data_IF_334815559020
#
_entry.id   IF_334815559020
#
_cell.length_a   1.000
_cell.length_b   1.000
_cell.length_c   1.000
_cell.angle_alpha   90.00
_cell.angle_beta   90.00
_cell.angle_gamma   90.00
#
_symmetry.space_group_name_H-M   'P 1'
#
loop_
_entity.id
_entity.type
_entity.pdbx_description
1 polymer ?
#
# COMPACT_ATOMS: atom_id res chain seq x y z
N UNK A 1 36.62 8.65 45.56
CA UNK A 1 35.41 7.97 45.26
C UNK A 1 34.91 8.79 43.55
N UNK A 2 35.78 7.79 42.60
CA UNK A 2 35.18 7.98 41.88
C UNK A 2 35.61 6.82 40.74
N UNK A 3 34.25 5.89 39.73
CA UNK A 3 34.33 4.54 39.08
C UNK A 3 32.66 5.06 38.58
N UNK A 4 32.08 5.19 37.73
CA UNK A 4 31.08 4.56 37.16
C UNK A 4 30.69 5.49 35.70
N UNK A 5 31.42 6.04 34.86
CA UNK A 5 30.92 7.03 33.75
C UNK A 5 31.46 6.48 32.53
N UNK A 6 31.85 5.24 32.30
CA UNK A 6 32.22 4.13 31.28
C UNK A 6 31.66 3.13 30.49
N UNK A 7 30.31 2.89 31.15
CA UNK A 7 29.72 2.17 30.57
C UNK A 7 28.68 2.34 29.61
N UNK A 8 28.26 3.64 29.36
CA UNK A 8 26.82 3.99 28.07
C UNK A 8 27.46 4.55 26.84
N UNK A 9 29.02 4.57 26.77
CA UNK A 9 29.45 5.20 24.93
C UNK A 9 29.48 3.14 24.46
N UNK A 10 30.25 2.45 24.98
CA UNK A 10 29.94 1.05 24.24
C UNK A 10 29.12 0.52 24.42
N UNK A 11 27.77 0.23 24.92
CA UNK A 11 26.43 0.19 24.43
C UNK A 11 25.86 0.92 23.47
N UNK A 12 26.47 1.90 23.52
CA UNK A 12 25.72 2.89 22.30
C UNK A 12 26.00 2.70 21.25
N UNK A 13 27.82 2.71 21.35
CA UNK A 13 28.46 2.02 19.70
C UNK A 13 27.99 0.60 19.10
N UNK A 14 27.66 -0.22 20.20
CA UNK A 14 27.31 -1.80 20.06
C UNK A 14 26.15 -1.71 19.38
N UNK A 15 24.87 -0.56 19.62
CA UNK A 15 23.87 -0.54 19.03
C UNK A 15 23.71 0.13 17.79
N UNK A 16 24.85 1.52 17.11
CA UNK A 16 24.64 1.68 16.37
C UNK A 16 25.23 1.10 14.97
N UNK A 17 26.10 0.17 16.26
CA UNK A 17 27.08 -0.76 14.74
C UNK A 17 26.08 -2.17 14.43
N UNK A 18 25.14 -2.32 14.97
CA UNK A 18 24.33 -3.25 14.86
C UNK A 18 23.13 -2.77 13.52
N UNK A 19 23.13 -1.41 13.79
CA UNK A 19 21.82 -0.85 12.76
C UNK A 19 23.51 -0.29 11.33
N UNK A 20 24.55 -0.08 11.68
CA UNK A 20 25.65 0.17 10.53
C UNK A 20 26.04 -1.38 9.48
N UNK A 21 25.90 -2.39 10.68
CA UNK A 21 26.10 -3.54 9.77
C UNK A 21 24.83 -4.12 8.82
N UNK A 22 23.88 -3.82 8.91
CA UNK A 22 22.61 -3.91 8.00
C UNK A 22 22.97 -3.55 6.28
N UNK A 23 23.55 -2.69 6.37
CA UNK A 23 24.48 -2.26 5.12
C UNK A 23 24.92 -3.64 4.00
N UNK A 24 25.87 -4.07 4.85
CA UNK A 24 26.83 -4.85 3.79
C UNK A 24 27.29 -6.31 4.32
N UNK A 25 26.45 -7.34 4.47
CA UNK A 25 26.44 -9.28 4.50
C UNK A 25 25.62 -9.38 3.41
N UNK A 26 26.26 -10.09 2.27
CA UNK A 26 25.35 -11.02 1.12
C UNK A 26 25.69 -11.90 2.13
N UNK A 27 24.85 -13.19 1.23
CA UNK A 27 24.60 -14.83 1.72
C UNK A 27 24.73 -15.34 3.04
N UNK A 28 23.28 -15.58 3.46
CA UNK A 28 22.78 -16.32 4.25
C UNK A 28 21.30 -17.07 4.03
N UNK A 29 21.83 -18.48 3.61
CA UNK A 29 20.43 -19.04 3.31
C UNK A 29 19.56 -18.99 4.87
N UNK A 30 18.63 -18.53 5.20
CA UNK A 30 17.71 -19.28 6.55
C UNK A 30 16.15 -19.32 5.38
N UNK A 31 16.00 -20.54 5.02
CA UNK A 31 15.05 -21.08 4.80
C UNK A 31 14.05 -20.70 5.85
N UNK A 32 12.23 -19.89 5.87
CA UNK A 32 11.42 -20.29 5.95
C UNK A 32 10.61 -20.73 5.23
N UNK A 33 9.52 -21.97 5.68
CA UNK A 33 9.15 -23.21 5.33
C UNK A 33 7.87 -22.88 6.21
N UNK A 34 6.85 -22.10 5.62
CA UNK A 34 5.35 -22.36 5.76
C UNK A 34 5.17 -24.10 5.13
N UNK A 35 4.87 -24.98 5.58
CA UNK A 35 4.78 -26.25 5.29
C UNK A 35 3.41 -26.57 4.22
N UNK A 36 2.55 -25.53 4.61
CA UNK A 36 1.49 -25.94 3.20
C UNK A 36 1.82 -25.06 2.14
N UNK A 37 3.19 -23.57 2.24
CA UNK A 37 3.15 -22.95 0.44
C UNK A 37 4.36 -24.03 0.16
N UNK A 38 5.37 -25.10 0.89
CA UNK A 38 6.53 -25.54 0.38
C UNK A 38 5.29 -26.83 0.00
N UNK A 39 4.23 -27.71 0.50
CA UNK A 39 3.88 -28.44 0.03
C UNK A 39 2.97 -27.54 -1.18
N UNK A 40 2.45 -26.76 -1.56
CA UNK A 40 1.37 -26.16 -2.85
C UNK A 40 2.68 -26.43 -3.83
N UNK A 41 4.16 -25.51 -3.75
CA UNK A 41 5.01 -25.56 -4.66
C UNK A 41 5.76 -26.59 -5.10
N UNK A 42 5.79 -27.67 -3.88
CA UNK A 42 6.82 -29.07 -4.70
C UNK A 42 5.35 -30.40 -5.20
N UNK A 43 4.18 -29.76 -4.91
CA UNK A 43 2.75 -30.48 -6.01
C UNK A 43 2.90 -29.72 -7.35
N UNK A 44 3.86 -28.69 -7.27
CA UNK A 44 3.58 -27.86 -8.27
C UNK A 44 4.56 -28.47 -9.45
N UNK A 45 6.06 -28.49 -8.48
CA UNK A 45 7.21 -28.88 -9.12
C UNK A 45 7.22 -30.32 -9.68
N UNK A 46 6.45 -31.45 -8.69
CA UNK A 46 5.81 -32.07 -9.54
C UNK A 46 5.33 -32.53 -11.21
N UNK A 47 4.80 -31.53 -11.48
CA UNK A 47 3.91 -31.81 -12.35
C UNK A 47 4.64 -30.44 -13.78
N UNK A 48 5.36 -31.24 -14.58
CA UNK A 48 5.79 -30.91 -15.82
C UNK A 48 6.45 -29.57 -16.53
N UNK A 49 7.45 -30.24 -17.11
CA UNK A 49 8.23 -29.12 -18.19
C UNK A 49 7.25 -28.63 -19.36
N UNK A 50 5.97 -28.54 -18.84
CA UNK A 50 5.10 -27.97 -19.89
C UNK A 50 5.32 -27.21 -20.44
N UNK A 51 5.45 -25.86 -21.53
CA UNK A 51 4.95 -24.70 -21.23
C UNK A 51 4.04 -24.08 -20.58
N UNK A 52 4.33 -22.74 -20.09
CA UNK A 52 3.08 -22.52 -19.31
C UNK A 52 2.41 -21.86 -20.26
N UNK A 53 1.15 -22.55 -19.77
CA UNK A 53 -0.16 -21.74 -20.41
C UNK A 53 -0.79 -20.56 -20.38
N UNK A 54 -1.05 -19.63 -20.83
CA UNK A 54 -0.76 -18.04 -21.46
C UNK A 54 -2.71 -18.01 -21.78
N UNK A 55 -3.41 -18.72 -22.35
CA UNK A 55 -4.57 -19.13 -23.07
C UNK A 55 -5.36 -18.29 -22.42
N UNK A 56 -5.56 -18.29 -21.06
CA UNK A 56 -6.06 -17.32 -20.08
C UNK A 56 -6.28 -15.85 -20.11
N UNK A 57 -5.05 -15.51 -20.85
CA UNK A 57 -4.59 -14.00 -21.30
C UNK A 57 -5.86 -13.39 -22.26
N UNK A 58 -5.76 -14.64 -23.21
CA UNK A 58 -6.45 -14.45 -24.29
C UNK A 58 -7.66 -13.45 -24.05
N UNK A 59 -8.44 -12.84 -25.00
CA UNK A 59 -9.36 -11.76 -25.14
C UNK A 59 -10.33 -12.72 -25.48
N UNK A 60 -11.40 -13.19 -24.90
CA UNK A 60 -13.04 -14.17 -25.25
C UNK A 60 -14.17 -13.61 -25.16
N UNK A 61 -14.52 -12.25 -24.26
CA UNK A 61 -15.62 -11.58 -23.75
C UNK A 61 -15.28 -10.91 -24.73
N UNK A 62 -16.97 -10.26 -25.32
CA UNK A 62 -17.41 -9.19 -25.90
C UNK A 62 -17.49 -7.99 -24.97
N UNK A 63 -17.02 -6.99 -25.68
CA UNK A 63 -17.47 -5.53 -24.73
C UNK A 63 -19.20 -5.14 -25.03
N UNK A 64 -19.39 -4.61 -23.95
CA UNK A 64 -21.21 -3.80 -23.61
C UNK A 64 -21.21 -2.85 -23.52
N UNK A 65 -22.01 -2.22 -24.11
CA UNK A 65 -22.31 -0.73 -23.60
C UNK A 65 -22.72 -0.46 -22.13
N UNK A 66 -21.56 0.59 -22.12
CA UNK A 66 -21.83 1.43 -20.73
C UNK A 66 -21.94 2.68 -20.65
N UNK A 67 -22.96 3.30 -20.23
CA UNK A 67 -22.95 5.04 -20.18
C UNK A 67 -21.85 5.28 -19.35
N UNK A 68 -21.07 6.31 -20.23
CA UNK A 68 -19.59 6.79 -19.78
C UNK A 68 -19.96 9.03 -19.82
N UNK A 69 -21.36 9.06 -19.82
CA UNK A 69 -21.53 10.53 -20.07
C UNK A 69 -20.82 11.59 -18.82
N UNK A 70 -20.80 10.95 -17.73
CA UNK A 70 -19.66 11.78 -16.53
C UNK A 70 -18.40 11.60 -17.17
N UNK A 71 -17.93 11.16 -18.02
CA UNK A 71 -16.29 10.95 -18.16
C UNK A 71 -16.12 11.58 -20.01
N UNK A 72 -17.31 11.71 -20.49
CA UNK A 72 -17.57 12.50 -21.98
C UNK A 72 -16.37 13.37 -22.60
N UNK A 73 -14.94 13.39 -23.42
CA UNK A 73 -14.53 14.42 -23.71
C UNK A 73 -13.27 14.09 -22.86
N UNK A 74 -13.29 13.75 -21.66
CA UNK A 74 -12.19 13.43 -21.07
C UNK A 74 -10.71 12.46 -21.28
N UNK A 75 -10.16 13.03 -22.10
CA UNK A 75 -8.77 12.31 -22.05
C UNK A 75 -7.90 11.57 -20.91
N UNK A 76 -7.79 10.16 -20.90
CA UNK A 76 -7.50 9.80 -19.71
C UNK A 76 -5.73 9.23 -20.11
N UNK A 77 -4.65 9.69 -19.30
CA UNK A 77 -3.59 8.95 -19.24
C UNK A 77 -3.78 7.51 -18.94
N UNK A 78 -2.07 7.46 -19.00
CA UNK A 78 -1.89 5.70 -18.91
C UNK A 78 -2.06 5.27 -17.03
N UNK A 79 -2.36 4.56 -17.03
CA UNK A 79 -2.82 3.33 -17.02
C UNK A 79 -4.69 3.61 -17.59
N UNK A 80 -5.36 4.65 -17.04
CA UNK A 80 -7.09 4.48 -16.33
C UNK A 80 -7.64 4.57 -17.72
N UNK A 81 -7.36 5.00 -19.02
CA UNK A 81 -8.13 5.52 -20.26
C UNK A 81 -7.38 3.83 -21.09
N UNK A 82 -6.83 3.20 -21.45
CA UNK A 82 -6.22 2.25 -22.11
C UNK A 82 -6.47 1.18 -21.85
N UNK A 83 -6.23 1.07 -20.26
CA UNK A 83 -6.51 -0.53 -19.36
C UNK A 83 -7.46 -0.67 -18.25
N UNK A 84 -8.12 0.48 -18.23
CA UNK A 84 -9.13 -0.03 -17.02
C UNK A 84 -10.26 -0.19 -17.73
N UNK A 85 -10.77 1.15 -18.61
CA UNK A 85 -12.20 1.19 -19.21
C UNK A 85 -11.84 0.65 -20.94
N UNK A 86 -10.34 0.31 -21.37
CA UNK A 86 -9.71 -0.04 -22.54
C UNK A 86 -10.07 0.46 -23.59
N UNK A 87 -10.23 2.16 -23.99
CA UNK A 87 -10.47 3.41 -24.85
C UNK A 87 -9.22 3.74 -24.79
N UNK A 88 -8.34 4.16 -26.26
CA UNK A 88 -7.69 5.10 -26.55
C UNK A 88 -8.12 6.06 -27.17
N UNK A 89 -8.53 7.30 -26.10
CA UNK A 89 -9.06 8.61 -26.73
C UNK A 89 -9.99 8.80 -25.58
N UNK A 90 -10.65 9.91 -25.97
CA UNK A 90 -11.92 10.71 -25.10
C UNK A 90 -12.94 9.49 -25.31
N UNK A 91 -13.43 9.24 -24.17
CA UNK A 91 -14.90 8.65 -24.17
C UNK A 91 -16.06 9.08 -24.67
N UNK A 92 -17.26 8.65 -25.10
CA UNK A 92 -18.07 9.11 -25.80
C UNK A 92 -19.07 9.07 -24.65
N UNK A 93 -20.07 9.51 -24.69
CA UNK A 93 -21.72 8.97 -23.75
C UNK A 93 -21.76 7.68 -23.24
N UNK A 94 -21.55 6.79 -24.33
CA UNK A 94 -21.68 5.43 -24.38
C UNK A 94 -20.21 4.83 -24.98
N UNK A 95 -19.61 3.96 -24.57
CA UNK A 95 -17.81 3.31 -24.43
C UNK A 95 -18.79 1.72 -24.08
N UNK A 96 -18.22 0.94 -24.98
CA UNK A 96 -18.08 -0.22 -25.56
C UNK A 96 -16.51 -0.81 -24.43
N UNK A 97 -17.19 -1.59 -23.42
CA UNK A 97 -16.31 -1.99 -22.53
C UNK A 97 -16.51 -3.21 -22.12
N UNK A 98 -15.26 -3.84 -21.70
CA UNK A 98 -15.39 -5.85 -21.65
C UNK A 98 -14.38 -5.60 -20.21
N UNK A 99 -14.73 -5.85 -19.18
CA UNK A 99 -13.94 -5.90 -17.95
C UNK A 99 -12.93 -6.67 -17.91
N UNK A 100 -13.37 -7.96 -17.85
CA UNK A 100 -12.85 -9.00 -18.33
C UNK A 100 -11.44 -8.91 -19.33
N UNK A 101 -11.59 -8.97 -20.44
CA UNK A 101 -10.58 -8.37 -21.41
C UNK A 101 -9.61 -7.15 -20.94
N UNK A 102 -10.22 -6.38 -20.23
CA UNK A 102 -9.14 -5.31 -20.34
C UNK A 102 -8.47 -6.32 -18.72
N UNK A 103 -8.57 -6.69 -17.97
CA UNK A 103 -8.43 -7.36 -16.28
C UNK A 103 -7.06 -8.16 -17.24
N UNK A 104 -7.52 -8.86 -18.35
CA UNK A 104 -6.57 -9.95 -18.49
C UNK A 104 -4.93 -9.16 -19.78
N UNK A 105 -5.84 -8.11 -20.25
CA UNK A 105 -4.40 -7.33 -21.34
C UNK A 105 -3.92 -6.64 -20.21
N UNK A 106 -4.17 -5.89 -18.86
CA UNK A 106 -3.31 -5.79 -17.69
C UNK A 106 -2.23 -6.53 -17.35
N UNK A 107 -3.06 -7.74 -16.94
CA UNK A 107 -1.97 -8.21 -16.04
C UNK A 107 -1.20 -9.26 -17.42
N UNK A 108 -1.39 -9.59 -18.71
CA UNK A 108 -0.54 -9.91 -20.05
C UNK A 108 0.43 -8.82 -20.00
N UNK A 109 0.50 -7.62 -20.09
CA UNK A 109 1.44 -6.46 -19.80
C UNK A 109 2.17 -6.69 -18.38
N UNK A 110 1.68 -6.71 -17.21
CA UNK A 110 2.16 -6.77 -16.41
C UNK A 110 3.50 -8.05 -16.11
N UNK A 111 2.89 -9.25 -16.58
CA UNK A 111 3.71 -10.70 -16.83
C UNK A 111 5.37 -10.22 -17.78
N UNK A 112 4.56 -9.38 -18.71
CA UNK A 112 5.91 -8.84 -19.87
C UNK A 112 7.06 -7.79 -19.29
N UNK A 113 6.61 -7.08 -18.07
CA UNK A 113 7.32 -6.11 -17.56
C UNK A 113 7.78 -6.42 -16.31
N UNK A 114 7.97 -7.94 -15.40
CA UNK A 114 8.13 -8.15 -14.04
C UNK A 114 9.42 -8.96 -14.55
N UNK A 115 10.54 -7.89 -13.37
CA UNK A 115 11.72 -8.32 -13.26
C UNK A 115 11.82 -9.57 -13.15
N UNK A 116 13.56 -10.45 -14.13
CA UNK A 116 14.04 -11.07 -14.21
C UNK A 116 13.52 -12.36 -12.84
N UNK A 117 13.18 -13.71 -12.92
CA UNK A 117 12.58 -14.43 -11.89
C UNK A 117 13.07 -15.84 -12.29
N UNK A 118 13.20 -16.68 -11.56
CA UNK A 118 13.74 -18.58 -12.02
C UNK A 118 12.31 -19.10 -12.68
N UNK A 119 12.40 -19.96 -13.09
CA UNK A 119 11.29 -20.24 -13.94
C UNK A 119 10.52 -20.62 -13.01
N UNK A 120 10.90 -21.60 -11.71
CA UNK A 120 9.65 -22.03 -10.78
C UNK A 120 9.09 -20.97 -9.95
N UNK A 121 9.57 -19.51 -10.15
CA UNK A 121 9.05 -18.19 -9.55
C UNK A 121 8.44 -18.02 -10.33
N UNK A 122 8.24 -17.91 -11.22
CA UNK A 122 7.70 -17.26 -12.66
C UNK A 122 6.20 -18.43 -12.65
N UNK A 123 6.70 -19.38 -12.56
CA UNK A 123 4.89 -20.70 -12.67
C UNK A 123 4.40 -20.62 -11.97
N UNK A 124 4.65 -20.18 -10.49
CA UNK A 124 3.85 -19.84 -9.53
C UNK A 124 3.05 -18.50 -9.37
N UNK A 125 3.99 -17.43 -10.09
CA UNK A 125 3.33 -16.08 -9.94
C UNK A 125 2.49 -16.31 -11.66
N UNK A 126 2.70 -16.84 -12.56
CA UNK A 126 1.69 -16.98 -13.92
C UNK A 126 0.40 -17.92 -12.97
N UNK A 127 0.83 -19.01 -12.82
CA UNK A 127 -0.69 -19.92 -12.08
C UNK A 127 -1.76 -19.26 -10.59
N UNK A 128 -0.93 -18.08 -10.18
CA UNK A 128 -1.68 -16.98 -9.47
C UNK A 128 -2.78 -16.03 -10.20
N UNK A 129 -1.50 -15.64 -10.79
CA UNK A 129 -2.24 -14.64 -11.93
C UNK A 129 -3.74 -14.88 -12.51
N UNK A 130 -3.55 -16.53 -13.70
CA UNK A 130 -4.37 -17.02 -13.88
C UNK A 130 -5.39 -16.91 -12.58
N UNK A 131 -5.43 -17.59 -11.45
CA UNK A 131 -6.75 -17.51 -10.64
C UNK A 131 -7.14 -16.08 -10.56
N UNK A 132 -6.36 -15.54 -10.48
CA UNK A 132 -6.61 -13.92 -10.29
C UNK A 132 -7.97 -13.17 -11.51
N UNK A 133 -6.86 -13.55 -12.71
CA UNK A 133 -7.91 -13.19 -13.55
C UNK A 133 -9.18 -13.99 -14.25
N UNK A 134 -8.86 -15.11 -14.07
CA UNK A 134 -10.35 -16.40 -13.97
C UNK A 134 -11.51 -16.41 -13.07
N UNK A 135 -10.78 -15.66 -11.50
CA UNK A 135 -12.10 -15.72 -10.63
C UNK A 135 -12.72 -15.09 -10.94
N UNK A 136 -12.32 -13.72 -11.58
CA UNK A 136 -13.53 -12.26 -11.96
C UNK A 136 -14.55 -13.17 -12.39
N UNK A 137 -15.74 -12.77 -12.32
CA UNK A 137 -17.18 -12.98 -12.95
C UNK A 137 -18.30 -11.75 -12.89
N UNK A 138 -18.44 -10.67 -14.40
CA UNK A 138 -18.93 -9.74 -14.08
C UNK A 138 -20.55 -9.49 -13.88
N UNK A 139 -21.09 -10.87 -13.89
CA UNK A 139 -22.46 -11.28 -13.58
C UNK A 139 -22.70 -11.00 -12.42
N UNK A 140 -21.97 -11.30 -11.22
CA UNK A 140 -21.79 -11.25 -10.00
C UNK A 140 -20.50 -10.37 -9.08
N UNK A 141 -20.90 -9.58 -10.05
CA UNK A 141 -19.37 -8.69 -9.52
C UNK A 141 -20.32 -7.84 -8.49
N UNK A 142 -19.39 -8.09 -7.46
CA UNK A 142 -19.76 -6.79 -6.05
C UNK A 142 -20.09 -5.14 -6.65
N UNK A 143 -21.34 -4.98 -7.35
CA UNK A 143 -21.21 -3.44 -7.82
C UNK A 143 -21.84 -2.66 -6.92
N UNK A 144 -21.42 -0.93 -6.72
CA UNK A 144 -21.58 -0.62 -5.37
C UNK A 144 -20.91 0.98 -6.18
N UNK A 145 -21.48 1.80 -4.75
CA UNK A 145 -21.12 3.39 -4.81
C UNK A 145 -19.72 3.33 -4.25
N UNK A 146 -19.23 4.79 -4.54
CA UNK A 146 -17.96 4.93 -3.79
C UNK A 146 -18.09 4.99 -2.47
N UNK A 147 -19.46 5.38 -1.93
CA UNK A 147 -19.36 5.82 -0.33
C UNK A 147 -20.12 4.53 0.52
N UNK A 148 -20.60 3.38 -0.48
CA UNK A 148 -20.52 2.14 0.30
C UNK A 148 -19.42 1.17 -0.15
N UNK A 149 -18.43 1.71 -0.96
CA UNK A 149 -16.83 1.42 -0.63
C UNK A 149 -16.02 1.73 0.62
N UNK A 150 -16.11 2.91 0.74
CA UNK A 150 -15.75 4.13 1.88
C UNK A 150 -16.42 3.20 3.31
N UNK A 151 -17.24 3.25 2.92
CA UNK A 151 -17.60 2.18 4.40
C UNK A 151 -17.54 0.96 4.43
N UNK A 152 -16.88 -0.07 3.64
CA UNK A 152 -16.31 -1.29 3.63
C UNK A 152 -14.46 -0.60 4.07
N UNK A 153 -13.72 0.13 3.21
CA UNK A 153 -12.66 0.59 3.78
C UNK A 153 -12.72 0.76 5.50
N UNK A 154 -13.64 1.94 6.08
CA UNK A 154 -13.89 1.92 7.76
C UNK A 154 -14.25 0.16 8.23
N UNK A 155 -15.19 -0.65 7.46
CA UNK A 155 -15.48 -1.92 8.81
C UNK A 155 -13.92 -2.89 8.49
N UNK A 156 -13.36 -2.67 7.77
CA UNK A 156 -11.56 -3.38 7.74
C UNK A 156 -10.66 -3.01 8.75
N UNK A 157 -11.09 -1.28 8.65
CA UNK A 157 -9.77 -0.49 9.86
C UNK A 157 -10.24 -1.03 11.12
N UNK A 158 -11.85 -0.90 11.06
CA UNK A 158 -12.57 -1.26 12.46
C UNK A 158 -12.16 -2.75 13.12
N UNK A 159 -12.20 -3.60 12.22
CA UNK A 159 -11.39 -5.04 12.50
C UNK A 159 -10.35 -4.97 13.24
N UNK A 160 -9.44 -4.56 12.08
CA UNK A 160 -8.07 -4.28 12.78
C UNK A 160 -7.47 -3.91 13.90
N UNK A 161 -8.00 -2.72 13.86
CA UNK A 161 -8.21 -1.96 15.11
C UNK A 161 -8.42 -2.36 16.29
N UNK A 162 -9.77 -3.32 16.19
CA UNK A 162 -10.05 -4.56 17.34
C UNK A 162 -9.27 -5.53 17.89
N UNK A 163 -8.72 -5.98 16.96
CA UNK A 163 -7.30 -6.78 16.78
C UNK A 163 -6.12 -6.69 17.12
N UNK A 164 -6.13 -4.80 17.11
CA UNK A 164 -4.41 -4.36 17.43
C UNK A 164 -4.03 -4.35 19.23
N UNK A 165 -3.04 -5.74 19.08
CA UNK A 165 -2.07 -5.35 20.38
C UNK A 165 -1.50 -4.51 20.58
N UNK A 166 -1.92 -3.56 21.17
CA UNK A 166 -0.60 -2.58 21.49
C UNK A 166 0.23 -2.73 22.27
N UNK A 167 -0.01 -3.29 23.21
CA UNK A 167 1.02 -4.38 24.62
C UNK A 167 2.26 -5.09 23.60
N UNK A 168 2.01 -5.71 22.64
CA UNK A 168 2.93 -6.31 21.43
C UNK A 168 3.30 -5.20 20.72
N UNK A 169 2.57 -4.33 20.66
CA UNK A 169 3.87 -3.24 19.29
C UNK A 169 4.48 -2.43 19.96
N UNK A 170 3.98 -2.04 21.15
CA UNK A 170 4.85 -1.03 22.48
C UNK A 170 6.31 -1.90 22.73
N UNK A 171 5.71 -3.57 22.97
CA UNK A 171 7.10 -4.45 23.54
C UNK A 171 7.70 -4.57 22.72
N UNK A 172 7.36 -4.72 20.70
CA UNK A 172 8.21 -5.25 19.93
C UNK A 172 9.03 -4.41 19.73
N UNK A 173 8.47 -2.71 20.00
CA UNK A 173 9.37 -1.33 19.00
C UNK A 173 10.28 -1.02 20.31
N UNK A 174 9.97 -1.48 21.55
CA UNK A 174 10.62 -0.56 22.38
C UNK A 174 10.14 0.65 22.92
N UNK A 175 9.01 0.95 22.83
CA UNK A 175 7.97 2.16 23.24
C UNK A 175 8.17 2.11 24.55
N UNK A 176 8.09 3.69 25.00
CA UNK A 176 7.71 4.11 26.21
C UNK A 176 6.32 4.34 26.20
N UNK A 177 5.66 5.05 26.95
CA UNK A 177 4.00 5.14 27.53
C UNK A 177 4.04 6.32 26.30
N UNK A 178 4.86 7.48 26.09
CA UNK A 178 4.59 8.52 25.76
C UNK A 178 4.71 8.04 23.74
N UNK A 179 5.72 7.25 23.61
CA UNK A 179 5.60 6.70 22.40
C UNK A 179 4.58 5.72 21.91
N UNK A 180 4.37 4.91 22.62
CA UNK A 180 2.99 4.40 22.29
C UNK A 180 1.43 5.07 22.13
N UNK A 181 1.62 6.13 23.16
CA UNK A 181 0.25 6.87 23.47
C UNK A 181 -0.10 7.84 21.76
N UNK A 182 1.36 8.49 21.84
CA UNK A 182 1.41 9.05 20.36
C UNK A 182 0.85 8.05 18.72
N UNK A 183 1.46 7.09 18.90
CA UNK A 183 1.14 5.81 17.75
C UNK A 183 -0.20 5.41 17.97
N UNK A 184 -1.04 5.74 19.23
CA UNK A 184 -2.55 5.61 18.66
C UNK A 184 -3.14 6.77 18.34
N UNK A 185 -2.79 7.96 18.76
CA UNK A 185 -3.27 9.19 18.38
C UNK A 185 -3.13 9.17 16.77
N UNK A 186 -1.40 8.58 16.36
CA UNK A 186 -1.23 8.70 15.08
C UNK A 186 -2.31 7.74 14.44
N UNK A 187 -2.61 7.34 14.75
CA UNK A 187 -3.60 5.60 13.50
C UNK A 187 -4.74 6.14 13.62
N UNK A 188 -5.58 6.74 14.35
CA UNK A 188 -6.29 7.44 14.06
C UNK A 188 -6.75 8.63 12.86
N UNK A 189 -5.78 8.89 12.43
CA UNK A 189 -5.52 9.89 11.02
C UNK A 189 -5.53 8.60 9.79
N UNK A 190 -5.30 7.16 10.23
CA UNK A 190 -5.34 6.16 9.35
C UNK A 190 -6.86 6.02 8.74
N UNK A 191 -7.71 6.74 8.69
CA UNK A 191 -9.37 6.44 8.40
C UNK A 191 -9.63 6.25 7.18
N UNK A 192 -10.77 6.00 6.62
CA UNK A 192 -11.50 5.32 5.70
C UNK A 192 -11.02 6.40 4.20
N UNK A 193 -11.16 8.16 4.59
CA UNK A 193 -10.74 8.89 3.82
C UNK A 193 -8.90 8.70 3.73
N UNK A 194 -8.54 8.32 4.01
CA UNK A 194 -7.03 8.50 3.98
C UNK A 194 -6.57 7.28 3.44
N UNK A 195 -7.40 6.06 3.30
CA UNK A 195 -7.32 4.95 2.48
C UNK A 195 -7.41 4.80 1.21
N UNK A 196 -8.61 5.86 1.10
CA UNK A 196 -9.87 5.75 -0.33
C UNK A 196 -8.63 7.00 -1.21
N UNK A 197 -8.13 7.56 -0.57
CA UNK A 197 -7.28 8.68 -0.91
C UNK A 197 -5.84 7.64 -1.54
N UNK A 198 -5.13 7.44 -0.76
CA UNK A 198 -4.25 6.54 -1.21
C UNK A 198 -4.65 5.38 -2.60
N UNK A 199 -5.67 4.76 -2.40
CA UNK A 199 -5.96 3.92 -3.30
C UNK A 199 -6.62 4.69 -4.99
N UNK A 200 -6.73 6.18 -4.66
CA UNK A 200 -7.05 7.14 -5.84
C UNK A 200 -5.29 7.06 -6.08
N UNK A 201 -4.64 7.45 -5.54
CA UNK A 201 -3.52 7.99 -5.61
C UNK A 201 -2.56 7.04 -6.45
N UNK A 202 -2.75 5.63 -5.92
CA UNK A 202 -2.15 4.63 -6.70
C UNK A 202 -2.74 4.03 -7.90
N UNK A 203 -4.02 4.01 -7.97
CA UNK A 203 -4.94 3.50 -9.86
C UNK A 203 -5.08 4.68 -10.68
N UNK A 204 -4.98 5.85 -10.11
CA UNK A 204 -4.85 7.41 -10.66
C UNK A 204 -3.77 7.99 -10.99
N UNK A 205 -3.68 8.73 -12.51
CA UNK A 205 -2.83 8.97 -13.27
C UNK A 205 -2.67 10.42 -12.59
N UNK A 206 -4.50 11.07 -12.86
CA UNK A 206 -4.40 12.29 -13.49
C UNK A 206 -4.17 13.26 -12.04
N UNK A 207 -4.27 14.68 -12.52
CA UNK A 207 -3.68 15.51 -10.99
C UNK A 207 -5.37 15.77 -10.26
N UNK A 208 -6.19 15.85 -11.44
CA UNK A 208 -7.19 16.06 -10.79
C UNK A 208 -8.11 15.12 -9.60
N UNK A 209 -8.42 15.76 -8.60
CA UNK A 209 -8.67 14.39 -7.59
C UNK A 209 -10.27 14.06 -7.78
N UNK A 210 -11.53 15.04 -8.09
CA UNK A 210 -12.63 14.88 -8.81
C UNK A 210 -12.76 13.68 -10.09
N UNK A 211 -11.86 14.26 -11.04
CA UNK A 211 -11.79 13.21 -11.97
C UNK A 211 -11.40 11.60 -11.43
N UNK A 212 -10.35 11.51 -10.95
CA UNK A 212 -10.05 10.46 -10.03
C UNK A 212 -11.08 10.04 -9.28
N UNK A 213 -11.79 10.52 -8.46
CA UNK A 213 -12.74 10.13 -7.47
C UNK A 213 -13.76 9.68 -8.47
N UNK A 214 -14.18 10.79 -9.40
CA UNK A 214 -15.56 10.08 -11.13
C UNK A 214 -15.12 8.36 -11.61
N UNK A 215 -14.26 8.66 -12.29
CA UNK A 215 -13.36 7.17 -12.65
C UNK A 215 -13.80 5.92 -11.30
N UNK A 216 -13.15 6.33 -10.35
CA UNK A 216 -13.14 4.89 -9.40
C UNK A 216 -14.70 4.41 -8.97
N UNK A 217 -15.54 5.71 -8.85
CA UNK A 217 -16.80 5.36 -8.98
C UNK A 217 -17.26 4.73 -10.03
N UNK A 218 -17.11 5.11 -11.11
CA UNK A 218 -17.70 4.09 -12.35
C UNK A 218 -16.83 2.97 -12.44
N UNK A 219 -16.17 2.52 -12.11
CA UNK A 219 -15.28 1.43 -11.77
C UNK A 219 -16.04 0.46 -10.82
N UNK A 220 -16.66 1.19 -9.56
CA UNK A 220 -17.01 0.47 -8.83
C UNK A 220 -18.56 0.21 -8.76
N UNK A 221 -19.28 1.16 -9.62
CA UNK A 221 -20.60 0.68 -9.75
C UNK A 221 -20.63 -0.05 -11.41
N UNK A 222 -19.91 -0.50 -12.46
CA UNK A 222 -20.04 -0.81 -13.56
C UNK A 222 -19.37 -2.27 -13.63
N UNK A 223 -18.16 -2.26 -12.69
CA UNK A 223 -16.85 -3.41 -12.62
C UNK A 223 -17.24 -4.09 -11.41
N UNK A 224 -17.41 -3.15 -10.43
CA UNK A 224 -17.79 -3.92 -8.60
C UNK A 224 -16.02 -3.94 -7.99
N UNK A 225 -16.53 -4.04 -6.85
CA UNK A 225 -15.07 -3.86 -6.08
C UNK A 225 -14.01 -4.89 -6.15
N UNK A 226 -15.00 -6.19 -6.89
CA UNK A 226 -13.73 -7.30 -7.39
C UNK A 226 -12.86 -7.13 -8.32
N UNK A 227 -13.49 -6.29 -9.39
CA UNK A 227 -12.58 -5.72 -10.68
C UNK A 227 -11.22 -4.96 -10.16
N UNK A 228 -12.07 -4.07 -9.23
CA UNK A 228 -10.57 -3.09 -9.02
C UNK A 228 -9.48 -3.47 -7.55
N UNK A 229 -9.98 -4.50 -7.08
CA UNK A 229 -9.01 -5.57 -6.33
C UNK A 229 -8.06 -6.37 -6.82
N UNK A 230 -8.36 -6.72 -8.68
CA UNK A 230 -7.85 -7.35 -8.89
C UNK A 230 -6.80 -6.50 -9.79
N UNK A 231 -6.87 -5.34 -10.28
CA UNK A 231 -5.94 -4.49 -10.93
C UNK A 231 -4.79 -4.44 -11.00
N UNK A 232 -3.81 -4.93 -11.55
CA UNK A 232 -2.27 -5.09 -11.10
C UNK A 232 -1.61 -3.28 -11.12
N UNK A 233 -0.63 -3.52 -10.59
CA UNK A 233 0.33 -2.42 -11.05
C UNK A 233 1.19 -2.54 -11.99
N UNK A 234 1.51 -1.19 -12.40
CA UNK A 234 2.37 -1.06 -13.51
C UNK A 234 3.79 -1.01 -13.60
N UNK A 235 4.08 -1.49 -12.30
CA UNK A 235 5.63 -2.08 -11.75
C UNK A 235 6.17 -3.17 -12.30
N UNK A 236 7.45 -3.45 -11.54
CA UNK A 236 7.90 -4.16 -12.26
C UNK A 236 8.01 -5.56 -11.40
N UNK A 237 7.45 -5.67 -9.90
CA UNK A 237 7.05 -6.31 -8.79
C UNK A 237 5.77 -6.70 -9.16
N UNK A 238 5.36 -8.01 -8.28
CA UNK A 238 4.28 -8.26 -7.89
C UNK A 238 3.23 -8.39 -7.00
N UNK A 239 2.09 -7.47 -7.48
CA UNK A 239 1.22 -6.36 -7.02
C UNK A 239 0.26 -6.05 -8.09
N UNK A 240 -1.11 -6.03 -6.78
CA UNK A 240 -2.22 -5.46 -7.38
C UNK A 240 -3.40 -4.89 -6.08
N UNK A 241 -4.09 -4.62 -7.05
CA UNK A 241 -5.29 -4.41 -6.11
C UNK A 241 -5.39 -2.60 -5.32
N UNK A 242 -6.14 -2.27 -4.66
CA UNK A 242 -6.46 -0.58 -4.79
C UNK A 242 -5.12 0.20 -4.30
N UNK A 243 -4.40 -0.68 -3.64
CA UNK A 243 -3.03 -0.44 -2.82
C UNK A 243 -1.51 -0.44 -3.80
N UNK A 244 -2.05 -1.50 -4.83
CA UNK A 244 -0.55 -1.69 -5.15
C UNK A 244 0.17 -2.80 -4.43
N UNK A 245 -0.53 -3.18 -3.41
CA UNK A 245 0.63 -4.09 -2.13
C UNK A 245 1.87 -5.08 -3.29
N UNK A 246 2.48 -4.91 -2.71
CA UNK A 246 3.72 -5.72 -3.02
C UNK A 246 4.03 -7.05 -2.38
N UNK A 247 4.94 -7.83 -2.36
CA UNK A 247 5.73 -8.94 -1.96
C UNK A 247 6.50 -8.39 -0.57
N UNK A 248 6.69 -7.36 -0.89
CA UNK A 248 7.85 -6.13 0.66
C UNK A 248 6.57 -5.78 1.87
N UNK A 249 4.92 -5.77 1.32
CA UNK A 249 3.91 -5.57 2.22
C UNK A 249 3.36 -6.41 3.05
N UNK A 250 3.38 -7.69 2.38
CA UNK A 250 2.57 -9.03 3.01
C UNK A 250 3.81 -10.01 3.48
N UNK A 251 4.99 -9.90 2.72
CA UNK A 251 5.74 -11.01 3.81
C UNK A 251 6.17 -11.95 2.80
N UNK A 252 6.25 -12.07 1.76
CA UNK A 252 6.41 -13.57 1.18
C UNK A 252 8.57 -13.02 1.08
N UNK A 253 9.04 -13.87 1.52
CA UNK A 253 10.18 -13.39 2.04
C UNK A 253 10.65 -14.02 3.29
N UNK A 254 12.29 -13.67 3.47
CA UNK A 254 13.14 -13.63 4.34
C UNK A 254 13.19 -12.78 5.61
N UNK A 255 12.38 -12.12 5.32
CA UNK A 255 12.20 -10.72 6.90
C UNK A 255 10.81 -9.72 6.95
N UNK A 256 10.13 -10.24 8.00
CA UNK A 256 9.29 -9.69 7.99
C UNK A 256 9.06 -8.26 7.96
N UNK A 257 8.15 -7.63 7.70
CA UNK A 257 8.03 -5.81 7.70
C UNK A 257 6.88 -5.66 6.86
N UNK A 258 6.28 -3.80 7.15
CA UNK A 258 5.13 -3.75 6.59
C UNK A 258 4.01 -4.51 7.08
N UNK A 259 2.79 -4.67 6.37
CA UNK A 259 1.40 -5.30 7.20
C UNK A 259 1.86 -6.63 7.55
N UNK A 260 3.34 -7.34 7.03
CA UNK A 260 3.39 -9.07 7.70
C UNK A 260 3.62 -8.86 8.82
N UNK A 261 4.43 -7.73 9.27
CA UNK A 261 4.94 -7.80 11.01
C UNK A 261 3.91 -7.82 11.36
N UNK A 262 3.15 -6.49 11.13
CA UNK A 262 1.95 -5.87 11.95
C UNK A 262 0.78 -6.82 12.35
N UNK A 263 0.83 -7.83 11.25
CA UNK A 263 -0.60 -8.88 11.35
C UNK A 263 -0.02 -10.13 12.50
N UNK A 264 1.35 -10.05 12.66
CA UNK A 264 1.72 -10.73 13.71
C UNK A 264 1.92 -10.36 15.08
N UNK A 265 1.50 -8.58 14.97
CA UNK A 265 1.73 -8.26 16.43
C UNK A 265 -0.09 -8.28 16.75
N UNK A 266 -0.64 -8.45 16.05
CA UNK A 266 -2.37 -8.63 16.09
C UNK A 266 -2.56 -9.53 17.45
N UNK A 267 -3.63 -9.48 17.81
CA UNK A 267 -4.30 -10.93 18.65
C UNK A 267 -4.28 -11.89 18.07
N UNK A 268 -4.97 -11.34 16.45
CA UNK A 268 -5.28 -12.62 15.71
C UNK A 268 -5.00 -12.66 14.25
N UNK A 269 -4.08 -12.58 13.52
CA UNK A 269 -3.63 -12.53 12.29
C UNK A 269 -4.73 -12.70 11.13
N UNK A 270 -4.82 -11.77 10.39
CA UNK A 270 -6.15 -11.32 9.68
C UNK A 270 -5.76 -11.37 8.27
N UNK A 271 -4.17 -11.26 7.63
CA UNK A 271 -4.17 -11.14 6.49
C UNK A 271 -3.38 -12.39 6.08
N UNK A 272 -3.21 -12.83 4.80
CA UNK A 272 -2.71 -14.07 3.89
C UNK A 272 -1.15 -14.41 3.99
N UNK A 273 -0.31 -15.33 3.84
CA UNK A 273 1.35 -15.08 3.75
C UNK A 273 1.57 -14.63 2.51
N UNK A 274 0.54 -14.13 1.28
CA UNK A 274 0.95 -13.71 0.12
C UNK A 274 0.36 -12.79 -0.55
N UNK A 275 0.56 -12.03 -1.28
CA UNK A 275 0.49 -11.00 -1.78
C UNK A 275 -1.21 -11.92 -3.10
N UNK A 276 -0.58 -12.26 -3.66
CA UNK A 276 -1.54 -12.77 -4.78
C UNK A 276 -3.16 -14.03 -3.79
N UNK A 277 -2.65 -13.83 -2.50
CA UNK A 277 -4.18 -14.51 -1.82
C UNK A 277 -4.86 -12.99 -1.10
N UNK A 278 -4.27 -11.86 -1.41
CA UNK A 278 -4.85 -10.96 -1.11
C UNK A 278 -6.48 -10.54 -1.96
N UNK A 279 -7.88 -11.32 -1.19
CA UNK A 279 -8.84 -10.76 -1.46
C UNK A 279 -10.04 -9.71 -0.92
N UNK A 280 -10.63 -9.07 -1.56
CA UNK A 280 -11.74 -8.64 -0.62
C UNK A 280 -11.35 -7.51 0.13
N UNK A 281 -12.02 -7.02 1.63
CA UNK A 281 -11.23 -6.40 2.48
C UNK A 281 -10.04 -6.77 3.39
N UNK A 282 -9.19 -7.76 2.86
CA UNK A 282 -7.73 -7.93 3.40
C UNK A 282 -6.77 -6.88 2.98
N UNK A 283 -7.11 -6.71 1.24
CA UNK A 283 -6.68 -5.20 0.89
C UNK A 283 -6.68 -4.26 2.19
N UNK A 284 -7.71 -3.77 2.57
CA UNK A 284 -7.96 -2.59 3.16
C UNK A 284 -7.06 -2.77 4.64
N UNK A 285 -7.36 -4.13 5.08
CA UNK A 285 -6.62 -4.33 6.24
C UNK A 285 -4.81 -4.14 6.22
N UNK A 286 -4.33 -4.67 4.96
CA UNK A 286 -3.42 -4.84 4.04
C UNK A 286 -2.63 -2.89 4.53
N UNK A 287 -3.53 -2.41 3.88
CA UNK A 287 -3.24 -0.64 4.03
C UNK A 287 -2.71 -0.64 5.07
N UNK A 288 -4.28 -0.53 5.81
CA UNK A 288 -4.13 0.04 7.63
C UNK A 288 -2.76 -0.83 8.30
N UNK A 289 -2.68 -1.81 8.51
CA UNK A 289 -1.51 -2.57 9.02
C UNK A 289 -0.05 -2.01 8.29
N UNK A 290 -0.39 -1.76 6.95
CA UNK A 290 1.10 -0.82 6.38
C UNK A 290 1.36 0.84 7.04
N UNK A 291 0.40 1.26 6.93
CA UNK A 291 -0.04 2.58 7.58
C UNK A 291 0.75 2.29 9.29
N UNK A 292 0.60 1.85 10.01
CA UNK A 292 0.46 1.59 11.22
C UNK A 292 2.34 1.01 11.39
N UNK A 293 2.70 0.27 10.34
CA UNK A 293 3.78 -0.05 10.30
C UNK A 293 5.05 0.88 10.08
N UNK A 294 4.21 1.81 9.12
CA UNK A 294 5.33 3.00 8.71
C UNK A 294 5.37 4.11 10.35
N UNK A 295 4.05 4.32 10.88
CA UNK A 295 4.01 5.45 12.21
C UNK A 295 4.50 4.64 13.23
N UNK A 296 5.24 3.22 13.34
CA UNK A 296 6.42 2.88 14.44
C UNK A 296 7.31 3.10 13.92
N UNK A 297 7.61 2.82 12.57
CA UNK A 297 9.15 3.38 11.99
C UNK A 297 9.28 4.85 12.05
N UNK A 298 8.09 5.85 12.03
CA UNK A 298 8.45 7.20 12.53
C UNK A 298 8.81 7.63 13.82
N UNK A 299 7.82 6.51 14.72
CA UNK A 299 7.91 7.12 16.36
C UNK A 299 9.16 6.48 16.74
N UNK A 300 10.06 5.33 16.16
CA UNK A 300 11.12 5.09 16.62
C UNK A 300 12.59 6.02 15.85
N UNK A 301 11.87 6.52 14.73
CA UNK A 301 12.67 7.88 14.03
C UNK A 301 13.03 9.18 14.91
N UNK A 302 12.33 9.31 15.87
CA UNK A 302 11.99 10.67 16.86
C UNK A 302 12.98 10.47 18.01
N UNK A 303 13.54 11.37 18.34
CA UNK A 303 14.38 10.64 19.37
C UNK A 303 13.99 11.39 20.75
N UNK A 304 14.56 10.74 21.89
CA UNK A 304 13.59 11.90 23.54
C UNK A 304 12.93 12.62 23.12
N UNK A 305 11.59 13.05 23.51
CA UNK A 305 10.74 14.11 23.39
C UNK A 305 10.31 14.66 22.06
N UNK A 306 10.96 14.29 20.83
CA UNK A 306 10.37 14.57 19.61
C UNK A 306 8.91 14.28 19.33
N UNK A 307 8.63 13.26 19.35
CA UNK A 307 6.65 12.87 19.94
C UNK A 307 5.89 13.56 20.96
N UNK A 308 6.39 13.93 21.94
CA UNK A 308 5.50 14.95 22.42
C UNK A 308 5.69 16.37 22.13
N UNK A 309 7.31 16.45 21.87
CA UNK A 309 6.44 18.13 21.28
C UNK A 309 6.12 18.06 19.57
N UNK A 310 6.24 16.93 18.70
CA UNK A 310 5.37 17.50 17.13
C UNK A 310 3.89 17.67 17.46
N UNK A 311 3.20 16.78 18.63
CA UNK A 311 1.85 17.12 18.83
C UNK A 311 1.75 18.38 19.31
N UNK A 312 2.41 18.95 20.33
CA UNK A 312 2.50 19.76 20.55
C UNK A 312 2.35 21.43 19.32
N UNK A 313 3.38 21.38 19.14
CA UNK A 313 3.86 22.42 18.27
C UNK A 313 3.45 22.07 16.96
N UNK A 314 2.71 21.38 16.12
CA UNK A 314 2.25 21.22 14.81
C UNK A 314 0.77 21.52 14.99
N UNK A 315 0.06 22.24 14.95
CA UNK A 315 -1.06 22.53 14.69
C UNK A 315 -1.95 21.95 13.64
N UNK A 316 -1.00 21.52 13.04
CA UNK A 316 -1.48 20.95 11.62
C UNK A 316 -0.69 19.41 11.89
N UNK A 317 -0.30 18.82 12.93
CA UNK A 317 -0.64 17.38 12.98
C UNK A 317 -1.03 16.24 11.82
N UNK A 318 -2.02 16.68 12.43
CA UNK A 318 -3.64 15.80 11.99
C UNK A 318 -3.34 15.77 10.24
N UNK A 319 -3.54 16.83 9.75
CA UNK A 319 -3.15 17.19 8.37
C UNK A 319 -1.72 16.47 8.06
N UNK A 320 -0.85 16.59 8.47
CA UNK A 320 0.58 15.83 7.58
C UNK A 320 0.39 14.54 7.76
N UNK A 321 -0.34 13.56 8.87
CA UNK A 321 -0.43 12.26 9.25
C UNK A 321 -1.01 11.79 8.34
N UNK A 322 -2.02 12.02 7.15
CA UNK A 322 -2.63 11.31 6.57
C UNK A 322 -1.78 11.14 5.38
N UNK A 323 -0.99 12.53 5.32
CA UNK A 323 0.10 12.65 3.79
C UNK A 323 1.03 12.10 4.07
N UNK A 324 1.72 12.29 5.13
CA UNK A 324 3.18 11.12 5.87
C UNK A 324 2.71 9.54 4.88
N UNK A 325 1.70 9.08 5.62
CA UNK A 325 1.39 7.33 5.55
C UNK A 325 1.21 7.33 3.89
N UNK A 326 0.47 8.16 3.48
CA UNK A 326 0.62 8.26 1.73
C UNK A 326 1.99 7.87 1.46
N UNK A 327 2.55 9.57 1.02
CA UNK A 327 4.16 9.43 0.97
C UNK A 327 4.48 8.29 1.73
N UNK A 328 4.76 7.62 2.65
CA UNK A 328 5.33 6.39 3.17
C UNK A 328 5.58 5.17 2.79
N UNK A 329 3.94 4.94 2.38
CA UNK A 329 3.49 3.74 1.45
C UNK A 329 4.39 3.72 0.02
N UNK A 330 4.68 4.83 -0.74
CA UNK A 330 5.73 4.78 -1.70
C UNK A 330 7.00 4.90 -1.46
N UNK A 331 7.51 5.48 -0.47
CA UNK A 331 8.68 5.85 -0.31
C UNK A 331 9.59 5.76 1.37
N UNK A 332 9.06 5.19 2.28
CA UNK A 332 9.07 5.33 3.69
C UNK A 332 10.27 6.10 4.42
N UNK A 333 11.05 6.06 3.61
CA UNK A 333 12.49 6.52 3.99
C UNK A 333 12.40 8.08 3.66
N UNK A 334 11.93 8.41 2.73
CA UNK A 334 12.07 9.51 2.20
C UNK A 334 10.97 10.63 3.11
N UNK A 335 9.98 10.08 3.31
CA UNK A 335 8.14 10.73 3.94
C UNK A 335 8.80 10.82 5.35
N UNK A 336 9.52 9.67 5.82
CA UNK A 336 9.83 9.61 7.80
C UNK A 336 11.14 10.98 7.71
N UNK A 337 11.90 11.11 6.65
CA UNK A 337 13.00 12.49 6.44
C UNK A 337 12.18 13.97 6.81
N UNK A 338 11.33 13.57 5.78
CA UNK A 338 10.40 15.03 5.33
C UNK A 338 9.44 15.37 7.04
N UNK A 339 8.91 14.31 7.52
CA UNK A 339 8.19 14.28 8.49
C UNK A 339 9.11 14.83 9.61
N UNK A 340 10.27 14.00 9.83
CA UNK A 340 11.18 14.70 11.17
C UNK A 340 11.56 15.96 10.78
N UNK A 341 11.68 16.93 9.76
CA UNK A 341 12.28 17.68 9.38
C UNK A 341 10.95 18.69 9.81
N UNK A 342 10.35 18.71 9.62
CA UNK A 342 8.70 19.09 9.92
C UNK A 342 9.13 19.54 11.87
N UNK A 343 9.00 18.27 12.01
CA UNK A 343 8.79 17.96 13.50
C UNK A 343 10.16 18.87 14.42
N UNK A 344 11.18 18.44 13.89
CA UNK A 344 12.56 20.04 14.11
C UNK A 344 11.92 21.13 14.34
N UNK A 345 11.24 21.56 13.06
CA UNK A 345 11.71 23.19 13.16
C UNK A 345 9.99 23.52 13.86
N UNK A 346 9.33 22.54 14.00
CA UNK A 346 8.43 22.81 15.15
C UNK A 346 8.90 23.16 16.40
N UNK A 347 9.70 22.06 16.61
CA UNK A 347 10.60 22.23 17.97
C UNK A 347 11.57 23.64 18.12
N UNK A 348 11.87 24.13 17.32
CA UNK A 348 12.93 25.49 17.02
C UNK A 348 12.09 26.61 17.30
N UNK A 349 11.18 26.33 17.59
CA UNK A 349 9.95 27.98 17.62
C UNK A 349 10.11 29.00 16.95
N UNK A 350 10.58 28.73 15.62
CA UNK A 350 10.56 29.67 14.76
C UNK A 350 9.21 29.92 14.00
N UNK A 351 8.58 30.79 14.68
CA UNK A 351 7.46 31.72 14.23
C UNK A 351 7.76 32.91 13.30
N UNK A 352 8.14 32.97 12.15
CA UNK A 352 7.85 33.03 10.79
C UNK A 352 6.52 33.15 10.21
N UNK A 353 6.30 33.78 9.81
CA UNK A 353 4.80 33.79 9.07
C UNK A 353 4.64 32.37 8.57
N UNK A 354 3.30 32.03 8.57
CA UNK A 354 2.81 30.81 8.06
C UNK A 354 3.65 29.68 8.88
N UNK A 355 2.64 28.78 9.36
CA UNK A 355 3.06 27.84 9.71
C UNK A 355 3.45 26.58 8.69
N UNK A 356 4.83 25.78 8.62
CA UNK A 356 5.25 25.28 7.51
C UNK A 356 4.47 23.66 7.88
N UNK A 357 4.27 23.68 6.39
CA UNK A 357 3.42 22.29 5.93
C UNK A 357 4.14 21.33 5.40
N UNK A 358 3.69 19.83 5.86
CA UNK A 358 4.42 18.89 5.41
C UNK A 358 4.86 18.46 4.31
N UNK A 359 4.44 19.19 3.51
CA UNK A 359 5.37 19.22 1.84
C UNK A 359 6.00 20.15 1.32
N UNK A 360 5.90 21.50 2.75
CA UNK A 360 7.95 22.25 2.39
C UNK A 360 8.85 21.28 2.45
N UNK A 361 9.11 20.16 3.19
CA UNK A 361 10.15 19.63 3.48
C UNK A 361 9.92 17.70 2.87
N UNK A 362 9.23 17.56 1.45
CA UNK A 362 8.98 16.47 0.79
C UNK A 362 10.03 16.96 0.18
N UNK A 363 10.78 15.82 -0.29
CA UNK A 363 11.64 15.72 -1.78
C UNK A 363 11.54 15.58 -2.90
N UNK A 364 11.64 15.69 -3.89
CA UNK A 364 11.27 16.03 -5.38
C UNK A 364 11.07 14.54 -5.59
N UNK A 365 11.23 13.11 -5.02
CA UNK A 365 10.62 12.16 -5.29
C UNK A 365 9.44 11.69 -4.37
N UNK A 366 8.87 12.53 -3.90
CA UNK A 366 7.81 12.22 -3.28
C UNK A 366 6.70 13.24 -3.13
N UNK A 367 7.23 14.22 -3.55
CA UNK A 367 6.15 15.74 -3.50
C UNK A 367 4.77 15.71 -4.81
N UNK A 368 5.06 15.20 -5.91
CA UNK A 368 4.36 15.16 -6.69
C UNK A 368 3.41 14.16 -6.48
N UNK A 369 3.42 12.85 -5.38
CA UNK A 369 2.78 12.04 -4.95
C UNK A 369 1.95 12.19 -3.93
N UNK A 370 2.08 13.56 -2.37
CA UNK A 370 2.17 14.13 -2.24
C UNK A 370 0.53 15.15 -2.49
N UNK A 371 1.38 15.65 -3.73
CA UNK A 371 0.27 16.88 -4.42
C UNK A 371 -1.11 16.20 -4.99
N UNK A 372 -0.97 15.24 -5.13
CA UNK A 372 -2.29 14.23 -5.88
C UNK A 372 -2.70 13.73 -4.71
N UNK A 373 -2.23 12.82 -3.85
CA UNK A 373 -2.85 12.83 -2.50
C UNK A 373 -3.83 13.82 -1.72
N UNK A 374 -3.13 14.92 -1.68
CA UNK A 374 -4.14 16.23 -1.45
C UNK A 374 -5.02 16.40 -2.07
N UNK A 375 -4.83 16.35 -3.59
CA UNK A 375 -6.24 16.70 -4.51
C UNK A 375 -7.11 15.74 -4.38
N UNK A 376 -7.17 14.31 -4.09
CA UNK A 376 -7.57 12.96 -4.01
C UNK A 376 -8.60 13.09 -2.54
N UNK A 377 -7.88 13.63 -1.73
CA UNK A 377 -8.42 13.81 -0.55
C UNK A 377 -9.68 15.06 -0.24
N UNK A 378 -9.55 16.30 -1.30
CA UNK A 378 -9.97 17.40 -0.82
C UNK A 378 -11.15 17.21 -2.21
N UNK A 379 -11.09 15.95 -2.71
CA UNK A 379 -11.97 15.56 -3.80
C UNK A 379 -13.31 14.42 -2.90
N UNK A 380 -12.76 13.92 -1.96
CA UNK A 380 -13.43 12.85 -0.97
C UNK A 380 -14.03 13.75 -0.14
#
# INVERSE_FOLDING_TARGET
MGLDRKRSRRDFLRNALAFAAIGTLAAGELQYSSTAGKREVEALRAKDGAPIDRSFLQPNDKPEPYDTSDLEGRKFGFPVGPYYIGASGGLGRTTLISFPNNLRRMWGKKLSRMEPMSDVKRDVVVKTVERIVTSYAPESANRMSLDQYRLRIEGAIAEAQSLTDWNRIQKHFGFNDADISFMRRAADALDAKTLLSIALTELMTDESGSLNKTVLDFLLQNAGSGYVERLPAFDKHYSHGPYQMTKFAIGEGKRDAAASLMNKLLKRPVLPPNVGSLEGDQHHSAAYLTGLYNLALLVSSMKENGTTAFYRHTGDAHAALPLYTAAAHHRPADARAALNALAREAMQGRRRGASPAYEDYCSSRIRGYVQRMKMNMAAL
#
